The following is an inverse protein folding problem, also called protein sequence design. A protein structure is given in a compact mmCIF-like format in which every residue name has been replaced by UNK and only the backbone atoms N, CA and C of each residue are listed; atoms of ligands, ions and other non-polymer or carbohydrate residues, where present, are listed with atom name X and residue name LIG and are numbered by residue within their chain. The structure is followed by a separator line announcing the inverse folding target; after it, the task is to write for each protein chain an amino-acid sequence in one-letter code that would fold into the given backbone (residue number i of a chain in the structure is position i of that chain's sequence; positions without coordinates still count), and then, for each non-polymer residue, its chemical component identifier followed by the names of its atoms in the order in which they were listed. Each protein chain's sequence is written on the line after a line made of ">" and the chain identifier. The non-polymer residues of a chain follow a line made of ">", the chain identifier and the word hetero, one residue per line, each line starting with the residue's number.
data_IF_328822218772
#
_entry.id   IF_328822218772
#
_cell.length_a   1.000
_cell.length_b   1.000
_cell.length_c   1.000
_cell.angle_alpha   90.00
_cell.angle_beta   90.00
_cell.angle_gamma   90.00
#
_symmetry.space_group_name_H-M   'P 1'
#
loop_
_entity.id
_entity.type
_entity.pdbx_description
1 polymer ?
#
# COMPACT_ATOMS: atom_id res chain seq x y z
N UNK A 1 -3.21 3.87 20.26
CA UNK A 1 -1.89 4.19 19.28
C UNK A 1 -1.69 4.35 17.96
N UNK A 2 -0.95 4.78 17.48
CA UNK A 2 -0.81 5.12 15.98
C UNK A 2 -0.12 4.16 15.31
N UNK A 3 -0.71 3.19 14.21
CA UNK A 3 0.28 2.50 13.11
C UNK A 3 -0.04 2.95 11.62
N UNK A 4 1.29 2.64 11.18
CA UNK A 4 1.12 2.87 9.41
C UNK A 4 1.02 1.31 9.22
N UNK A 5 0.06 1.06 8.52
CA UNK A 5 -0.18 -0.11 7.68
C UNK A 5 0.18 -0.07 6.21
N UNK A 6 1.45 -0.10 5.51
CA UNK A 6 1.90 -0.05 4.06
C UNK A 6 1.10 -1.86 3.18
N UNK A 7 0.91 -1.63 2.00
CA UNK A 7 0.73 -2.48 0.83
C UNK A 7 1.91 -2.56 0.33
N UNK A 8 2.52 -3.43 -0.39
CA UNK A 8 3.68 -3.28 -1.79
C UNK A 8 3.18 -3.88 -2.69
N UNK A 9 3.88 -3.39 -3.49
CA UNK A 9 3.56 -3.93 -5.10
C UNK A 9 4.67 -3.36 -6.07
N UNK A 10 4.62 -3.61 -6.90
CA UNK A 10 5.52 -3.78 -8.27
C UNK A 10 4.80 -2.78 -9.35
N UNK A 11 5.50 -2.27 -10.22
CA UNK A 11 5.23 -1.85 -11.55
C UNK A 11 4.61 -2.71 -12.12
N UNK A 12 4.58 -4.09 -12.57
CA UNK A 12 3.79 -5.25 -13.07
C UNK A 12 3.01 -5.15 -12.41
N UNK A 13 2.42 -5.44 -11.28
CA UNK A 13 0.97 -5.49 -10.44
C UNK A 13 0.08 -4.45 -10.48
N UNK A 14 0.78 -3.18 -11.16
CA UNK A 14 0.35 -1.48 -11.41
C UNK A 14 0.11 -2.07 -13.04
N UNK A 15 0.66 -2.30 -13.51
CA UNK A 15 -0.02 -3.12 -14.98
C UNK A 15 -0.78 -3.85 -15.65
N UNK A 16 -0.45 -4.82 -14.77
CA UNK A 16 -1.67 -6.13 -14.38
C UNK A 16 -3.43 -5.64 -14.05
N UNK A 17 -3.06 -5.08 -13.08
CA UNK A 17 -4.71 -4.20 -12.85
C UNK A 17 -4.93 -3.08 -13.99
N UNK A 18 -4.08 -2.66 -14.53
CA UNK A 18 -4.20 -2.01 -15.92
C UNK A 18 -4.77 -2.87 -17.59
N UNK A 19 -4.73 -4.30 -17.28
CA UNK A 19 -5.12 -4.82 -18.08
C UNK A 19 -4.12 -5.49 -18.95
N UNK A 20 -2.75 -5.19 -18.36
CA UNK A 20 -1.44 -5.31 -18.98
C UNK A 20 -0.86 -6.33 -18.09
N UNK A 21 -1.25 -7.59 -17.89
CA UNK A 21 -0.60 -8.74 -17.05
C UNK A 21 0.82 -9.01 -17.93
N UNK A 22 1.72 -10.14 -17.26
CA UNK A 22 2.85 -10.64 -17.59
C UNK A 22 2.57 -12.01 -17.20
N UNK A 23 4.06 -12.82 -17.17
CA UNK A 23 3.80 -14.14 -16.99
C UNK A 23 3.67 -14.01 -15.17
N UNK A 24 4.08 -13.34 -14.39
CA UNK A 24 4.13 -13.03 -13.29
C UNK A 24 3.45 -12.15 -12.22
N UNK A 25 2.35 -11.87 -13.55
CA UNK A 25 1.65 -10.80 -12.82
C UNK A 25 0.72 -11.00 -13.75
N UNK A 26 -1.06 -12.04 -13.34
CA UNK A 26 -1.67 -12.14 -13.87
C UNK A 26 -3.08 -10.84 -14.12
N UNK A 27 -3.35 -10.93 -15.34
CA UNK A 27 -3.93 -9.54 -15.69
C UNK A 27 -5.30 -9.61 -15.02
N UNK A 28 -5.60 -8.60 -14.54
CA UNK A 28 -7.26 -8.38 -13.46
C UNK A 28 -8.31 -7.82 -14.73
N UNK A 29 -9.43 -8.47 -14.34
CA UNK A 29 -10.12 -8.05 -14.97
C UNK A 29 -11.07 -6.83 -14.14
N UNK A 30 -11.89 -6.05 -15.20
CA UNK A 30 -13.02 -5.04 -14.71
C UNK A 30 -13.47 -5.29 -13.11
N UNK A 31 -14.15 -7.14 -13.55
CA UNK A 31 -15.28 -7.41 -11.89
C UNK A 31 -14.24 -7.45 -11.00
N UNK A 32 -12.79 -7.72 -11.25
CA UNK A 32 -11.37 -8.40 -10.28
C UNK A 32 -10.79 -7.01 -9.62
N UNK A 33 -11.21 -5.93 -10.25
CA UNK A 33 -11.02 -4.21 -9.83
C UNK A 33 -12.16 -3.94 -8.85
N UNK A 34 -13.11 -4.21 -9.41
CA UNK A 34 -14.72 -3.96 -8.76
C UNK A 34 -14.53 -4.47 -7.54
N UNK A 35 -14.37 -5.53 -7.47
CA UNK A 35 -14.48 -6.24 -6.34
C UNK A 35 -13.15 -6.38 -5.24
N UNK A 36 -12.07 -5.66 -5.53
CA UNK A 36 -10.91 -5.38 -4.54
C UNK A 36 -11.38 -3.89 -4.05
N UNK A 37 -12.31 -2.50 -5.15
CA UNK A 37 -12.59 -1.44 -4.06
C UNK A 37 -13.75 -1.72 -3.14
N UNK A 38 -14.96 -2.60 -3.85
CA UNK A 38 -15.54 -2.80 -2.89
C UNK A 38 -15.36 -3.18 -1.44
N UNK A 39 -14.61 -4.33 -1.20
CA UNK A 39 -13.97 -5.02 -0.61
C UNK A 39 -12.77 -3.98 0.13
N UNK A 40 -11.93 -3.40 0.22
CA UNK A 40 -11.39 -2.46 0.55
C UNK A 40 -11.96 -1.23 1.21
N UNK A 41 -13.02 -0.48 0.69
CA UNK A 41 -14.20 -0.21 0.72
C UNK A 41 -15.20 -0.04 1.63
N UNK A 42 -15.38 -1.67 2.04
CA UNK A 42 -15.99 -2.09 3.09
C UNK A 42 -15.40 -2.04 4.68
N UNK A 43 -14.21 -2.53 4.39
CA UNK A 43 -12.80 -2.01 5.25
C UNK A 43 -13.15 -0.88 6.00
N UNK A 44 -12.90 0.08 5.15
CA UNK A 44 -12.60 1.45 5.69
C UNK A 44 -13.37 2.27 5.58
N UNK A 45 -14.97 1.87 5.34
CA UNK A 45 -16.27 2.04 6.20
C UNK A 45 -16.26 1.51 7.77
N UNK A 46 -16.26 0.25 8.15
CA UNK A 46 -16.12 -0.50 8.97
C UNK A 46 -15.08 0.59 10.34
N UNK A 47 -14.01 0.77 9.78
CA UNK A 47 -12.74 1.59 10.70
C UNK A 47 -12.89 3.08 11.10
N UNK A 48 -14.00 3.37 9.83
CA UNK A 48 -14.57 4.96 9.93
C UNK A 48 -15.38 5.26 10.88
N UNK A 49 -16.27 4.25 10.91
CA UNK A 49 -17.24 3.78 11.91
C UNK A 49 -17.24 4.05 13.34
N UNK A 50 -16.02 2.79 13.61
CA UNK A 50 -15.06 2.58 15.01
C UNK A 50 -14.00 3.57 15.57
N UNK A 51 -14.16 4.81 14.41
CA UNK A 51 -13.11 5.93 14.60
C UNK A 51 -11.74 5.39 14.06
N UNK A 52 -11.24 3.99 13.71
CA UNK A 52 -9.88 3.61 14.32
C UNK A 52 -9.08 4.24 12.69
N UNK A 53 -9.76 4.63 11.92
CA UNK A 53 -9.22 5.55 10.71
C UNK A 53 -8.45 6.59 10.41
N UNK A 54 -7.26 7.22 10.97
CA UNK A 54 -7.15 8.04 10.63
C UNK A 54 -6.54 9.23 9.47
N UNK A 55 -6.22 7.84 8.15
CA UNK A 55 -5.89 8.56 6.92
C UNK A 55 -6.02 7.15 6.12
N UNK A 56 -5.89 7.14 4.88
CA UNK A 56 -5.91 5.71 4.11
C UNK A 56 -6.01 6.25 2.40
N UNK A 57 -4.77 5.71 1.74
CA UNK A 57 -4.49 6.18 0.35
C UNK A 57 -4.25 4.90 -0.53
N UNK A 58 -5.12 4.37 -1.14
CA UNK A 58 -4.13 3.62 -2.42
C UNK A 58 -2.67 4.52 -3.19
N UNK A 59 -1.76 4.25 -3.66
CA UNK A 59 -1.06 5.08 -4.44
C UNK A 59 -1.16 5.08 -5.99
N UNK A 60 -0.87 5.76 -6.80
CA UNK A 60 -0.51 5.80 -8.15
C UNK A 60 0.77 5.20 -8.69
N UNK A 61 0.68 4.23 -9.67
CA UNK A 61 1.86 3.71 -10.50
C UNK A 61 3.44 4.21 -9.78
N UNK A 62 4.31 3.51 -9.52
CA UNK A 62 6.03 3.31 -8.93
C UNK A 62 6.19 4.46 -10.66
N UNK A 63 6.25 4.38 -11.42
CA UNK A 63 5.68 5.44 -13.09
C UNK A 63 6.33 6.35 -12.88
N UNK A 64 4.93 6.92 -12.13
CA UNK A 64 4.72 8.36 -11.64
C UNK A 64 5.56 9.24 -10.17
N UNK A 65 6.61 8.63 -10.03
CA UNK A 65 7.14 9.17 -8.58
C UNK A 65 8.32 9.81 -9.51
N UNK A 66 8.27 10.73 -8.19
CA UNK A 66 9.79 11.17 -7.92
C UNK A 66 10.62 11.17 -7.30
N UNK A 67 11.76 11.10 -7.39
CA UNK A 67 13.09 11.05 -6.77
C UNK A 67 13.65 12.74 -6.27
N UNK A 68 14.00 12.57 -5.31
CA UNK A 68 14.94 14.00 -4.56
C UNK A 68 15.93 13.54 -3.90
N UNK A 69 17.40 13.51 -4.31
CA UNK A 69 18.66 12.65 -3.75
C UNK A 69 19.74 14.17 -3.56
N UNK A 70 20.65 13.94 -2.34
CA UNK A 70 21.37 15.25 -2.82
C UNK A 70 23.14 14.62 -3.33
N UNK A 71 22.97 15.26 -4.32
CA UNK A 71 23.99 15.05 -5.48
C UNK A 71 25.61 15.14 -5.16
N UNK A 72 26.61 15.13 -5.39
CA UNK A 72 27.62 15.25 -4.91
C UNK A 72 28.26 16.54 -5.03
N UNK A 73 27.56 17.51 -5.26
CA UNK A 73 28.36 19.14 -5.13
C UNK A 73 27.07 19.46 -4.03
N UNK A 74 26.22 18.68 -3.32
CA UNK A 74 25.26 19.23 -2.27
C UNK A 74 24.25 19.76 -2.83
N UNK A 75 23.93 19.75 -4.20
CA UNK A 75 22.85 20.19 -4.37
C UNK A 75 21.70 19.01 -4.78
N UNK A 76 20.09 19.72 -4.57
CA UNK A 76 19.37 18.56 -4.98
C UNK A 76 19.21 17.45 -6.35
N UNK A 77 19.13 16.69 -6.47
CA UNK A 77 19.06 15.65 -7.81
C UNK A 77 17.91 15.37 -8.15
N UNK A 78 17.12 15.67 -9.23
CA UNK A 78 15.80 14.78 -8.89
C UNK A 78 15.40 14.38 -10.46
N UNK A 79 15.27 12.97 -9.97
CA UNK A 79 14.74 12.14 -10.83
C UNK A 79 13.72 11.35 -11.23
N UNK A 80 13.03 11.55 -12.53
CA UNK A 80 11.66 10.82 -12.70
C UNK A 80 11.82 9.67 -13.04
N UNK A 81 10.69 8.53 -12.74
CA UNK A 81 10.52 7.31 -12.94
C UNK A 81 10.52 6.10 -11.78
N UNK A 82 10.15 5.00 -12.20
CA UNK A 82 9.80 3.68 -11.34
C UNK A 82 11.29 4.29 -9.97
N UNK A 83 11.50 3.27 -9.48
CA UNK A 83 12.75 2.65 -8.88
C UNK A 83 13.05 2.06 -9.97
N UNK A 84 15.05 1.49 -9.80
CA UNK A 84 15.34 0.43 -10.45
C UNK A 84 14.07 -0.75 -10.64
N UNK A 85 13.89 -0.95 -12.05
CA UNK A 85 12.45 -1.84 -12.37
C UNK A 85 12.31 -3.21 -11.55
N UNK A 86 13.08 -3.61 -9.99
CA UNK A 86 12.89 -4.65 -10.06
C UNK A 86 12.32 -4.32 -8.08
N UNK A 87 12.17 -3.68 -7.98
CA UNK A 87 11.98 -3.09 -6.30
C UNK A 87 10.63 -3.11 -6.11
N UNK A 88 10.07 -3.78 -4.72
CA UNK A 88 8.54 -3.90 -4.31
C UNK A 88 8.46 -2.16 -3.89
N UNK A 89 7.41 -1.32 -4.37
CA UNK A 89 7.24 -0.03 -3.66
C UNK A 89 5.83 0.22 -2.73
N UNK A 90 5.51 0.83 -1.92
CA UNK A 90 4.44 1.23 -1.47
C UNK A 90 3.22 1.62 -2.46
N UNK A 91 2.88 0.66 -2.49
CA UNK A 91 0.87 0.64 -3.15
C UNK A 91 0.35 1.35 -2.28
N UNK A 92 0.37 1.39 -1.34
CA UNK A 92 -1.00 1.57 -0.51
C UNK A 92 -0.79 2.29 1.13
N UNK A 93 -1.71 2.61 1.82
CA UNK A 93 -1.21 2.95 3.48
C UNK A 93 -2.58 3.01 4.52
N UNK A 94 -2.46 2.90 5.24
CA UNK A 94 -3.85 3.42 6.10
C UNK A 94 -2.63 3.97 7.71
N UNK A 95 -3.17 4.90 8.15
CA UNK A 95 -2.77 5.32 9.18
C UNK A 95 -4.12 4.69 10.31
N UNK A 96 -3.66 3.94 11.37
CA UNK A 96 -4.92 4.04 12.32
C UNK A 96 -4.43 4.10 14.03
N UNK A 97 -5.69 4.48 14.41
CA UNK A 97 -5.47 4.07 15.72
C UNK A 97 -5.90 3.46 16.30
N UNK A 98 -5.69 2.14 16.44
CA UNK A 98 -5.88 1.05 16.91
C UNK A 98 -6.14 1.22 19.07
N UNK A 99 -6.25 0.01 19.42
CA UNK A 99 -5.93 -0.01 21.08
C UNK A 99 -4.80 -0.71 20.95
N UNK A 100 -4.51 -1.39 20.29
CA UNK A 100 -3.25 -2.66 20.69
C UNK A 100 -2.66 -2.95 18.95
N UNK A 101 -1.78 -3.77 18.95
CA UNK A 101 -1.10 -4.18 17.72
C UNK A 101 -1.53 -5.57 17.67
N UNK A 102 -2.28 -6.08 18.55
CA UNK A 102 -3.73 -7.52 17.70
C UNK A 102 -4.19 -6.42 16.99
N UNK A 103 -5.41 -5.44 17.08
CA UNK A 103 -6.28 -5.22 16.94
C UNK A 103 -5.84 -5.08 15.27
N UNK A 104 -4.44 -3.85 15.44
CA UNK A 104 -4.32 -3.97 14.03
C UNK A 104 -3.66 -4.71 13.23
N UNK A 105 -3.29 -5.88 13.64
CA UNK A 105 -2.96 -7.30 13.17
C UNK A 105 -4.44 -7.59 12.59
N UNK A 106 -5.38 -7.65 13.22
CA UNK A 106 -6.78 -8.29 12.35
C UNK A 106 -7.10 -7.91 11.43
N UNK A 107 -6.81 -6.19 11.59
CA UNK A 107 -7.65 -5.54 10.41
C UNK A 107 -6.37 -5.91 9.56
N UNK A 108 -5.23 -6.04 9.33
CA UNK A 108 -4.49 -6.50 8.45
C UNK A 108 -4.65 -7.52 7.97
N UNK A 109 -5.60 -8.92 8.44
CA UNK A 109 -5.36 -9.99 8.33
C UNK A 109 -6.78 -9.71 7.16
N UNK A 110 -7.78 -9.16 7.61
CA UNK A 110 -8.99 -8.67 6.66
C UNK A 110 -8.91 -8.04 5.49
N UNK A 111 -7.75 -7.26 5.21
CA UNK A 111 -6.94 -6.96 4.35
C UNK A 111 -6.59 -8.00 2.85
N UNK A 112 -5.85 -8.99 3.84
CA UNK A 112 -5.35 -9.98 3.15
C UNK A 112 -6.38 -11.45 2.22
N UNK A 113 -7.85 -10.81 2.53
CA UNK A 113 -8.86 -11.70 2.36
C UNK A 113 -9.47 -11.00 1.25
N UNK A 114 -8.92 -10.24 1.05
CA UNK A 114 -9.45 -9.44 -0.55
C UNK A 114 -9.23 -10.61 -1.33
N UNK A 115 -10.34 -10.87 -2.25
CA UNK A 115 -10.43 -11.83 -3.13
C UNK A 115 -9.20 -11.25 -4.55
N UNK A 116 -8.50 -12.05 -5.19
CA UNK A 116 -7.49 -11.36 -6.16
C UNK A 116 -7.45 -12.36 -7.46
N UNK A 117 -6.82 -12.39 -8.73
CA UNK A 117 -7.00 -13.36 -9.39
C UNK A 117 -6.16 -14.05 -8.93
N UNK A 118 -6.08 -15.41 -9.43
CA UNK A 118 -5.25 -16.82 -9.19
C UNK A 118 -4.20 -16.11 -10.04
N UNK A 119 -2.95 -16.40 -9.29
CA UNK A 119 -2.07 -15.94 -9.38
C UNK A 119 -1.36 -14.97 -9.20
N UNK A 120 -2.13 -13.79 -8.74
CA UNK A 120 -1.89 -12.41 -8.38
C UNK A 120 -0.55 -13.02 -6.93
N UNK A 121 0.81 -12.18 -7.47
CA UNK A 121 1.48 -12.10 -6.15
C UNK A 121 1.31 -11.55 -4.76
N UNK A 122 0.92 -12.17 -3.51
CA UNK A 122 0.68 -11.57 -2.26
C UNK A 122 2.27 -10.89 -1.94
N UNK A 123 1.79 -9.56 -1.17
CA UNK A 123 2.96 -9.05 -0.31
C UNK A 123 2.69 -9.08 1.24
N UNK A 124 3.52 -9.44 1.98
CA UNK A 124 2.96 -8.61 3.64
C UNK A 124 2.72 -7.48 3.09
N UNK A 125 1.97 -7.42 4.28
CA UNK A 125 1.59 -5.98 5.26
C UNK A 125 2.63 -5.89 6.11
N UNK A 126 2.93 -4.63 5.72
CA UNK A 126 3.89 -4.23 6.89
C UNK A 126 3.20 -3.20 8.00
N UNK A 127 3.17 -3.36 9.27
CA UNK A 127 2.52 -2.52 10.45
C UNK A 127 3.94 -1.72 11.28
N UNK A 128 3.55 -0.67 11.35
CA UNK A 128 4.57 0.27 11.90
C UNK A 128 4.50 0.97 12.91
N UNK A 129 4.58 0.57 14.05
CA UNK A 129 3.67 1.41 15.28
C UNK A 129 4.71 3.12 14.89
N UNK A 130 3.88 4.50 15.19
CA UNK A 130 4.02 5.58 15.04
C UNK A 130 4.02 6.46 16.47
N UNK A 131 5.30 6.27 16.88
CA UNK A 131 5.51 6.88 18.36
C UNK A 131 4.78 8.25 18.32
N UNK A 132 3.97 8.46 19.44
CA UNK A 132 3.56 9.85 19.73
C UNK A 132 4.62 10.76 19.57
N UNK A 133 4.70 11.93 18.93
CA UNK A 133 5.94 12.67 19.16
C UNK A 133 6.20 13.46 19.90
N UNK A 134 6.45 12.97 21.65
CA UNK A 134 6.55 13.02 22.69
C UNK A 134 7.30 12.38 23.27
N UNK A 135 8.88 12.14 22.94
CA UNK A 135 9.15 11.29 23.87
C UNK A 135 10.29 10.15 24.30
N UNK A 136 10.37 9.91 22.71
CA UNK A 136 11.50 8.28 23.04
C UNK A 136 12.57 8.79 21.46
N UNK A 137 13.37 9.50 22.47
CA UNK A 137 14.71 9.41 21.47
C UNK A 137 15.87 8.84 21.57
#
# INVERSE_FOLDING_TARGET
>A
MKYLVMIQGTQADYAAQSGKGSADAPTWTEQDIQTMYAHMGAINNDLAETGEIVDANGLSEPAKARFVERGPDGKPVITDGPYSETKEVLAGYWVLDCASLERVTEIAARVLECPVPEGTKQYPLVIRPIPDGSGDV
#
